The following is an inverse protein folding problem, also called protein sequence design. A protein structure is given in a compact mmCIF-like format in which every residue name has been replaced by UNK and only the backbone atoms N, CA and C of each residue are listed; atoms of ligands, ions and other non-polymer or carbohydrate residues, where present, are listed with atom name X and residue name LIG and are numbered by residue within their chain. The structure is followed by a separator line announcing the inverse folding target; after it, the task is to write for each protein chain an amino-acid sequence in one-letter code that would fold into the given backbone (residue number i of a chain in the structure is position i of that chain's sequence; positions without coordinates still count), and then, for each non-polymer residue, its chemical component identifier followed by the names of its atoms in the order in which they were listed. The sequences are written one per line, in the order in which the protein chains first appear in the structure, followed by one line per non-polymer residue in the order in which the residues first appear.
data_IF_807581007479
#
_entry.id   IF_807581007479
#
_cell.length_a   1.000
_cell.length_b   1.000
_cell.length_c   1.000
_cell.angle_alpha   90.00
_cell.angle_beta   90.00
_cell.angle_gamma   90.00
#
_symmetry.space_group_name_H-M   'P 1'
#
loop_
_entity.id
_entity.type
_entity.pdbx_description
1 polymer ?
#
# COMPACT_ATOMS: atom_id res chain seq x y z
N UNK A 1 -11.38 -9.30 13.59
CA UNK A 1 -11.94 -8.68 12.77
C UNK A 1 -10.73 -8.51 11.93
N UNK A 2 -10.20 -9.18 10.32
CA UNK A 2 -9.46 -8.64 9.76
C UNK A 2 -9.89 -7.22 8.75
N UNK A 3 -8.23 -6.77 8.45
CA UNK A 3 -8.44 -5.69 8.02
C UNK A 3 -7.71 -5.65 6.40
N UNK A 4 -7.82 -5.52 5.29
CA UNK A 4 -7.28 -5.14 3.97
C UNK A 4 -7.06 -3.81 3.52
N UNK A 5 -6.44 -3.69 2.53
CA UNK A 5 -5.48 -2.56 1.94
C UNK A 5 -6.09 -2.99 0.33
N UNK A 6 -6.80 -2.09 -0.48
CA UNK A 6 -6.73 -2.12 -1.87
C UNK A 6 -6.03 -0.95 -1.92
N UNK A 7 -4.96 -0.51 -3.31
CA UNK A 7 -4.34 0.29 -4.15
C UNK A 7 -4.75 -0.05 -5.41
N UNK A 8 -5.17 0.88 -6.05
CA UNK A 8 -6.01 0.63 -7.69
C UNK A 8 -5.14 1.34 -8.67
N UNK A 9 -4.25 1.61 -8.09
CA UNK A 9 -2.44 2.35 -9.34
C UNK A 9 -3.13 3.72 -9.63
N UNK A 10 -2.38 4.03 -10.47
CA UNK A 10 -2.48 5.41 -10.63
C UNK A 10 -1.01 6.10 -11.95
N UNK A 11 -0.72 5.31 -12.15
CA UNK A 11 0.52 5.36 -13.16
C UNK A 11 1.59 6.03 -11.91
N UNK A 12 1.58 7.48 -12.35
CA UNK A 12 3.18 8.26 -11.40
C UNK A 12 2.09 8.87 -10.52
N UNK A 13 1.04 8.84 -10.82
CA UNK A 13 0.09 9.34 -9.61
C UNK A 13 0.08 8.50 -7.92
N UNK A 14 0.73 7.02 -8.17
CA UNK A 14 0.64 5.85 -7.12
C UNK A 14 2.34 6.76 -6.06
N UNK A 15 2.92 7.71 -6.63
CA UNK A 15 3.62 8.10 -5.30
C UNK A 15 3.01 8.89 -4.44
N UNK A 16 1.36 9.10 -4.84
CA UNK A 16 0.68 9.20 -3.07
C UNK A 16 0.42 8.11 -2.40
N UNK A 17 0.25 7.51 -2.96
CA UNK A 17 0.05 5.92 -2.23
C UNK A 17 1.22 5.78 -1.34
N UNK A 18 2.08 5.65 -2.31
CA UNK A 18 3.64 5.46 -1.70
C UNK A 18 3.81 6.20 0.00
N UNK A 19 3.59 7.69 -0.16
CA UNK A 19 3.34 8.77 0.63
C UNK A 19 2.30 7.87 2.22
N UNK A 20 1.03 7.64 1.91
CA UNK A 20 0.23 6.54 2.60
C UNK A 20 0.82 5.50 3.46
N UNK A 21 1.40 4.42 2.68
CA UNK A 21 2.15 3.73 3.29
C UNK A 21 2.94 3.43 3.85
N UNK A 22 4.02 4.42 3.54
CA UNK A 22 4.92 5.31 4.66
C UNK A 22 4.17 5.86 5.98
N UNK A 23 3.77 6.44 6.29
CA UNK A 23 2.63 6.63 6.95
C UNK A 23 2.40 5.63 7.81
N UNK A 24 1.68 4.57 6.84
CA UNK A 24 1.54 3.19 8.09
C UNK A 24 2.26 2.38 7.98
N UNK A 25 3.94 2.64 7.83
CA UNK A 25 5.14 2.48 8.35
C UNK A 25 5.26 2.43 9.36
N UNK A 26 5.07 4.27 9.51
CA UNK A 26 6.26 4.86 10.52
C UNK A 26 4.59 4.72 12.08
N UNK A 27 3.43 4.44 11.57
CA UNK A 27 2.29 4.39 12.62
C UNK A 27 2.05 2.57 13.02
N UNK A 28 3.13 1.55 12.93
CA UNK A 28 3.24 0.30 12.83
C UNK A 28 1.66 -0.24 12.51
N UNK A 29 1.16 -0.07 11.80
CA UNK A 29 -0.43 -0.11 11.06
C UNK A 29 -0.03 -1.25 9.95
N UNK A 30 -0.82 -2.39 9.96
CA UNK A 30 -0.44 -3.80 9.45
C UNK A 30 -2.41 -4.10 9.06
N UNK A 31 -1.87 -4.20 7.71
CA UNK A 31 -3.04 -4.58 7.06
C UNK A 31 -2.78 -6.33 6.83
N UNK A 32 -3.54 -7.30 7.42
CA UNK A 32 -3.83 -9.08 7.07
C UNK A 32 -4.29 -9.23 5.05
N UNK A 33 -4.73 -8.28 4.31
CA UNK A 33 -4.65 -8.57 3.24
C UNK A 33 -3.76 -7.46 2.22
N UNK A 34 -3.03 -7.18 1.31
CA UNK A 34 -3.09 -6.30 0.42
C UNK A 34 -3.34 -6.71 -1.40
N UNK A 35 -4.01 -5.62 -1.76
CA UNK A 35 -4.28 -6.30 -3.20
C UNK A 35 -3.99 -4.76 -3.84
N UNK A 36 -3.38 -4.91 -4.90
CA UNK A 36 -2.64 -3.79 -5.70
C UNK A 36 -2.64 -4.01 -7.06
N UNK A 37 -3.00 -3.19 -7.83
CA UNK A 37 -3.39 -3.06 -9.41
C UNK A 37 -2.34 -1.68 -10.02
N UNK A 38 -1.70 -2.47 -10.92
CA UNK A 38 -0.31 -2.07 -11.76
C UNK A 38 0.27 -1.16 -10.49
N UNK A 39 0.74 -0.33 -10.64
CA UNK A 39 1.70 0.99 -9.80
C UNK A 39 1.13 0.24 -8.09
N UNK A 40 0.00 0.30 -7.88
CA UNK A 40 -0.43 -0.10 -6.97
C UNK A 40 -0.25 -1.50 -6.67
N UNK A 41 0.29 -2.69 -7.44
CA UNK A 41 1.23 -3.75 -6.72
C UNK A 41 2.16 -3.62 -6.14
N UNK A 42 2.73 -2.98 -7.08
CA UNK A 42 4.45 -2.46 -6.72
C UNK A 42 4.54 -1.79 -5.51
N UNK A 43 3.47 -0.41 -4.98
CA UNK A 43 3.25 0.48 -3.63
C UNK A 43 2.76 -1.10 -2.47
N UNK A 44 1.98 -1.57 -2.91
CA UNK A 44 1.30 -3.04 -1.93
C UNK A 44 2.51 -4.22 -1.33
N UNK A 45 3.28 -4.13 -2.71
CA UNK A 45 4.57 -5.47 -2.42
C UNK A 45 5.32 -4.22 -1.98
N UNK A 46 5.93 -3.11 -1.97
CA UNK A 46 6.86 -2.76 -0.91
C UNK A 46 6.78 -2.55 0.73
N UNK A 47 5.78 -2.31 0.64
CA UNK A 47 4.95 -1.70 2.10
C UNK A 47 4.61 -3.76 2.94
N UNK A 48 4.28 -4.27 1.85
CA UNK A 48 4.34 -5.60 2.94
C UNK A 48 5.99 -6.51 2.78
N UNK A 49 6.73 -5.91 2.37
CA UNK A 49 8.24 -6.44 1.90
C UNK A 49 9.09 -5.92 3.13
N UNK A 50 8.78 -5.36 3.72
CA UNK A 50 9.35 -4.25 4.58
C UNK A 50 10.01 -5.26 5.79
#
# INVERSE_FOLDING_TARGET
MKTGVVDVGGGLRGVYTAGVFDYCLDQDIRFDLGIGVSAGSANVASYIAR
#
